data_IF_409057134923
#
_entry.id   IF_409057134923
#
_cell.length_a   1.000
_cell.length_b   1.000
_cell.length_c   1.000
_cell.angle_alpha   90.00
_cell.angle_beta   90.00
_cell.angle_gamma   90.00
#
_symmetry.space_group_name_H-M   'P 1'
#
loop_
_entity.id
_entity.type
_entity.pdbx_description
1 polymer ?
#
# COMPACT_ATOMS: atom_id res chain seq x y z
N UNK A 1 -12.99 30.96 0.44
CA UNK A 1 -13.70 30.32 1.42
C UNK A 1 -12.72 29.41 2.23
N UNK A 2 -12.27 29.47 3.95
CA UNK A 2 -11.31 28.89 4.37
C UNK A 2 -11.58 27.06 4.33
N UNK A 3 -10.86 26.87 3.68
CA UNK A 3 -11.03 25.09 4.08
C UNK A 3 -10.58 24.36 5.90
N UNK A 4 -11.68 24.51 6.67
CA UNK A 4 -11.98 24.10 7.75
C UNK A 4 -11.18 22.24 7.60
N UNK A 5 -10.41 22.08 8.26
CA UNK A 5 -9.76 20.95 8.28
C UNK A 5 -10.46 19.99 9.29
N UNK A 6 -11.42 18.98 8.78
CA UNK A 6 -12.34 18.13 9.36
C UNK A 6 -11.39 17.90 10.42
N UNK A 7 -11.74 17.72 11.85
CA UNK A 7 -11.64 16.82 12.81
C UNK A 7 -11.06 15.40 12.85
N UNK A 8 -10.00 14.74 13.78
CA UNK A 8 -9.18 13.77 12.65
C UNK A 8 -10.65 12.09 13.06
N UNK A 9 -11.43 12.62 14.02
CA UNK A 9 -12.54 11.50 14.16
C UNK A 9 -14.09 11.68 12.91
N UNK A 10 -13.63 12.55 11.62
CA UNK A 10 -14.92 12.97 11.38
C UNK A 10 -14.22 12.80 9.66
N UNK A 11 -13.08 11.76 9.22
CA UNK A 11 -12.74 11.17 8.43
C UNK A 11 -12.60 9.77 8.28
N UNK A 12 -13.10 9.46 9.69
CA UNK A 12 -13.22 7.80 9.56
C UNK A 12 -14.51 7.49 9.20
N UNK A 13 -14.81 6.37 8.55
CA UNK A 13 -16.23 5.35 8.53
C UNK A 13 -16.04 4.44 9.53
N UNK A 14 -17.53 4.40 10.50
CA UNK A 14 -17.48 3.51 11.50
C UNK A 14 -17.35 2.12 10.22
N UNK A 15 -16.64 0.60 11.11
CA UNK A 15 -16.69 -0.09 10.93
C UNK A 15 -16.09 -1.09 11.89
N UNK A 16 -16.49 -2.40 11.60
CA UNK A 16 -16.24 -3.12 12.92
C UNK A 16 -15.16 -4.05 12.68
N UNK A 17 -14.62 -3.86 11.13
CA UNK A 17 -13.53 -5.17 11.03
C UNK A 17 -12.79 -4.41 9.49
N UNK A 18 -12.67 -3.69 9.10
CA UNK A 18 -12.04 -2.55 8.01
C UNK A 18 -11.82 -1.22 8.47
N UNK A 19 -10.07 -0.83 7.76
CA UNK A 19 -10.18 0.09 8.05
C UNK A 19 -10.95 1.24 6.87
N UNK A 20 -11.95 2.23 7.31
CA UNK A 20 -12.32 2.94 5.99
C UNK A 20 -12.39 4.17 6.44
N UNK A 21 -11.86 5.02 5.72
CA UNK A 21 -12.06 6.33 5.09
C UNK A 21 -12.55 6.98 4.42
N UNK A 22 -13.43 8.28 5.12
CA UNK A 22 -14.05 8.72 3.89
C UNK A 22 -13.59 9.28 3.01
N UNK A 23 -14.12 9.39 1.64
CA UNK A 23 -13.29 9.97 0.47
C UNK A 23 -12.93 10.82 -0.09
N UNK A 24 -13.35 11.74 1.01
CA UNK A 24 -12.81 13.33 0.94
C UNK A 24 -11.33 13.65 1.70
N UNK A 25 -10.93 12.54 2.58
CA UNK A 25 -9.95 12.58 3.23
C UNK A 25 -8.78 11.80 1.69
N UNK A 26 -9.48 11.41 1.11
CA UNK A 26 -7.90 10.79 -0.12
C UNK A 26 -6.94 11.55 -0.27
N UNK A 27 -7.24 12.97 -0.69
CA UNK A 27 -6.52 14.00 -1.20
C UNK A 27 -4.83 14.02 0.17
N UNK A 28 -5.07 14.46 1.05
CA UNK A 28 -4.53 13.80 2.00
C UNK A 28 -3.30 12.63 3.10
N UNK A 29 -4.30 11.32 2.32
CA UNK A 29 -3.75 10.36 2.43
C UNK A 29 -1.96 10.78 2.31
N UNK A 30 -1.03 10.23 2.79
CA UNK A 30 0.31 10.03 3.13
C UNK A 30 0.56 8.81 1.76
N UNK A 31 2.02 9.15 1.52
CA UNK A 31 3.03 8.01 0.67
C UNK A 31 3.14 7.58 2.07
N UNK A 32 3.20 5.78 2.05
CA UNK A 32 3.79 4.83 3.08
C UNK A 32 5.58 4.77 2.95
N UNK A 33 6.23 5.17 3.23
CA UNK A 33 7.58 5.12 2.95
C UNK A 33 8.42 3.53 4.09
N UNK A 34 9.18 2.72 3.38
CA UNK A 34 9.75 1.89 4.07
C UNK A 34 11.55 1.49 3.94
N UNK A 35 12.27 1.15 4.64
CA UNK A 35 13.60 1.20 4.40
C UNK A 35 13.65 -0.33 4.84
N UNK A 36 14.22 -1.29 3.98
CA UNK A 36 14.43 -3.16 3.60
C UNK A 36 15.87 -3.11 3.90
N UNK A 37 16.08 -4.03 4.63
CA UNK A 37 17.75 -4.37 4.45
C UNK A 37 18.69 -3.19 5.55
N UNK A 38 19.93 -4.05 5.53
CA UNK A 38 21.08 -3.44 6.16
C UNK A 38 21.65 -2.88 5.46
N UNK A 39 22.66 -1.62 6.29
CA UNK A 39 23.37 -1.34 5.82
C UNK A 39 25.32 -1.83 5.12
N UNK A 40 25.26 -1.76 3.91
CA UNK A 40 24.77 -0.48 3.04
C UNK A 40 23.94 -0.66 1.56
N UNK A 41 23.75 -2.04 2.04
CA UNK A 41 22.28 -2.60 1.14
C UNK A 41 20.85 -2.43 1.88
N UNK A 42 20.47 -1.15 1.66
CA UNK A 42 19.46 -0.75 2.02
C UNK A 42 18.32 -0.81 1.22
N UNK A 43 17.05 -0.55 0.81
CA UNK A 43 16.05 -0.30 -0.51
C UNK A 43 15.07 0.78 0.09
N UNK A 44 14.62 1.49 -0.26
CA UNK A 44 13.60 2.22 0.30
C UNK A 44 12.38 1.89 -0.63
N UNK A 45 11.30 1.77 -0.43
CA UNK A 45 9.66 1.81 -0.73
C UNK A 45 9.08 2.79 -0.19
N UNK A 46 8.74 2.79 -1.25
CA UNK A 46 7.43 3.96 -1.32
C UNK A 46 6.28 3.92 -2.11
N UNK A 47 5.11 3.62 -0.90
CA UNK A 47 3.90 2.82 -1.63
C UNK A 47 2.98 4.33 -1.84
N UNK A 48 2.09 4.82 -2.69
CA UNK A 48 1.33 5.63 -2.53
C UNK A 48 0.10 5.33 -1.99
N UNK A 49 -1.27 6.48 -2.16
CA UNK A 49 -2.39 6.18 -1.88
C UNK A 49 -3.05 5.38 -2.39
N UNK A 50 -2.64 5.20 -4.17
CA UNK A 50 -3.62 4.39 -4.65
C UNK A 50 -3.20 3.03 -5.00
N UNK A 51 -2.33 2.82 -4.46
CA UNK A 51 -2.14 1.45 -4.17
C UNK A 51 -2.38 0.60 -3.01
N UNK A 52 -2.81 1.17 -1.99
CA UNK A 52 -3.63 0.61 -0.32
C UNK A 52 -4.75 1.43 -0.25
N UNK A 53 -4.96 2.21 -0.69
CA UNK A 53 -6.64 2.86 -0.99
C UNK A 53 -7.22 1.06 -1.69
N UNK A 54 -8.11 0.17 -1.91
CA UNK A 54 -8.70 -1.01 -2.30
C UNK A 54 -9.63 -0.36 -3.38
N UNK A 55 -10.75 0.22 -2.97
CA UNK A 55 -12.04 0.36 -3.50
C UNK A 55 -12.42 1.96 -2.45
N UNK A 56 -13.64 2.48 -2.91
CA UNK A 56 -14.44 3.26 -2.47
C UNK A 56 -15.78 2.96 -2.71
N UNK A 57 -17.23 3.25 -2.13
CA UNK A 57 -18.26 3.12 -2.83
C UNK A 57 -18.52 5.21 -2.52
N UNK A 58 -19.67 5.35 -2.26
CA UNK A 58 -20.37 6.64 -2.71
C UNK A 58 -19.54 7.71 -1.39
N UNK A 59 -18.92 7.17 -0.20
CA UNK A 59 -18.58 7.79 0.81
C UNK A 59 -17.50 7.45 1.77
N UNK A 60 -16.61 6.30 1.61
CA UNK A 60 -16.40 5.63 2.43
C UNK A 60 -15.15 4.93 1.71
N UNK A 61 -13.89 4.79 1.57
CA UNK A 61 -12.63 3.73 1.13
C UNK A 61 -12.37 3.36 1.82
N UNK A 62 -11.92 1.58 1.20
CA UNK A 62 -11.61 0.71 2.12
C UNK A 62 -9.71 0.52 1.97
N UNK A 63 -9.03 0.81 3.05
CA UNK A 63 -7.97 0.29 3.01
C UNK A 63 -7.27 -0.45 3.19
N UNK A 64 -6.35 -1.03 2.56
CA UNK A 64 -5.61 -2.72 2.52
C UNK A 64 -4.16 -2.54 3.81
N UNK A 65 -4.72 -1.43 4.97
CA UNK A 65 -3.44 -1.25 5.74
C UNK A 65 -4.43 -1.89 7.04
N UNK A 66 -3.91 -2.58 7.99
CA UNK A 66 -4.01 -2.99 9.11
C UNK A 66 -3.60 -2.83 10.26
N UNK A 67 -4.01 -2.52 11.11
CA UNK A 67 -2.48 -2.26 12.41
C UNK A 67 -3.40 -3.24 14.17
N UNK A 68 -4.15 -4.93 13.21
CA UNK A 68 -4.10 -6.09 14.03
C UNK A 68 -2.66 -6.00 15.00
N UNK A 69 -2.87 -5.34 16.13
CA UNK A 69 -1.66 -5.91 16.95
C UNK A 69 -0.72 -6.92 17.07
N UNK A 70 -0.55 -7.81 15.38
CA UNK A 70 0.49 -9.00 15.59
C UNK A 70 1.76 -8.29 15.45
N UNK A 71 2.80 -8.98 15.88
CA UNK A 71 4.10 -8.46 15.94
C UNK A 71 4.72 -8.88 14.80
N UNK A 72 4.18 -9.33 13.86
CA UNK A 72 4.15 -9.06 12.00
C UNK A 72 4.05 -8.14 11.40
N UNK A 73 5.05 -7.25 11.24
CA UNK A 73 4.83 -6.40 10.04
C UNK A 73 5.42 -6.81 8.72
N UNK A 74 3.92 -6.76 8.01
CA UNK A 74 3.80 -7.49 6.76
C UNK A 74 3.81 -6.89 5.66
N UNK A 75 4.16 -6.77 4.69
CA UNK A 75 3.99 -6.26 3.36
C UNK A 75 3.39 -7.01 2.18
N UNK A 76 2.20 -6.75 2.19
CA UNK A 76 1.26 -6.99 1.84
C UNK A 76 1.12 -6.51 0.16
N UNK A 77 -0.19 -6.60 -0.18
CA UNK A 77 -0.64 -6.34 -1.74
C UNK A 77 -0.28 -5.49 -1.76
N UNK A 78 -0.59 -4.08 -1.31
CA UNK A 78 -0.16 -2.53 -1.85
C UNK A 78 1.42 -2.46 -2.09
N UNK A 79 2.72 -3.82 -1.81
CA UNK A 79 3.86 -3.31 -2.11
C UNK A 79 4.07 -3.84 -4.16
N UNK A 80 3.14 -5.15 -3.61
CA UNK A 80 3.25 -6.06 -5.01
C UNK A 80 2.33 -5.53 -5.99
N UNK A 81 1.62 -4.23 -5.93
CA UNK A 81 1.13 -3.76 -6.85
C UNK A 81 1.73 -2.59 -7.33
N UNK A 82 3.11 -1.47 -6.80
CA UNK A 82 3.70 -0.84 -7.10
C UNK A 82 5.09 -1.04 -7.17
N UNK A 83 5.49 -2.51 -6.60
CA UNK A 83 7.04 -3.10 -7.55
C UNK A 83 6.51 -4.40 -7.55
N UNK A 84 7.76 -4.94 -8.59
CA UNK A 84 7.83 -5.88 -8.67
C UNK A 84 9.14 -7.05 -8.03
N UNK A 85 8.64 -8.00 -6.93
CA UNK A 85 9.12 -8.68 -5.91
C UNK A 85 9.87 -10.33 -6.90
N UNK A 86 10.82 -10.22 -6.69
CA UNK A 86 11.22 -11.28 -6.97
C UNK A 86 12.26 -12.62 -6.19
N UNK A 87 12.20 -13.63 -5.51
CA UNK A 87 12.31 -14.22 -4.76
C UNK A 87 13.84 -15.13 -5.01
N UNK A 88 14.84 -15.02 -4.67
CA UNK A 88 15.85 -15.96 -4.77
C UNK A 88 16.40 -16.93 -3.64
N UNK A 89 15.42 -17.92 -3.78
CA UNK A 89 15.70 -19.13 -2.36
C UNK A 89 17.14 -19.72 -2.34
N UNK A 90 17.60 -19.74 -3.32
CA UNK A 90 19.10 -20.43 -3.71
C UNK A 90 20.08 -19.44 -2.93
N UNK A 91 19.87 -18.05 -3.09
CA UNK A 91 20.72 -17.10 -2.53
C UNK A 91 19.95 -16.72 -1.08
N UNK A 92 19.16 -17.16 -0.78
CA UNK A 92 17.95 -15.87 0.51
C UNK A 92 17.78 -14.63 0.20
N UNK A 93 17.40 -14.71 -1.07
CA UNK A 93 17.64 -12.83 -1.39
C UNK A 93 16.56 -12.73 -2.07
N UNK A 94 15.99 -11.18 -1.85
CA UNK A 94 14.87 -10.50 -2.55
C UNK A 94 15.34 -9.52 -3.15
N UNK A 95 14.31 -9.45 -4.49
CA UNK A 95 14.95 -8.34 -5.66
C UNK A 95 13.73 -7.61 -5.42
N UNK A 96 13.75 -6.17 -5.57
CA UNK A 96 12.48 -5.13 -5.57
C UNK A 96 13.21 -4.24 -6.68
N UNK A 97 12.27 -4.23 -7.86
CA UNK A 97 12.40 -2.94 -8.69
C UNK A 97 10.92 -2.27 -8.79
N UNK A 98 11.31 -1.18 -9.50
CA UNK A 98 9.88 0.28 -9.61
C UNK A 98 9.38 -0.39 -10.33
N UNK A 99 8.08 -0.72 -10.56
CA UNK A 99 7.08 -1.25 -11.29
C UNK A 99 6.51 -0.68 -12.68
N UNK A 100 7.51 -0.73 -13.79
CA UNK A 100 7.15 0.25 -14.85
C UNK A 100 5.78 0.43 -15.09
N UNK A 101 5.20 1.00 -15.71
CA UNK A 101 3.89 1.47 -15.80
C UNK A 101 2.96 0.45 -16.58
N UNK A 102 3.70 -0.42 -17.33
CA UNK A 102 3.38 -1.52 -18.37
C UNK A 102 3.43 -3.01 -17.82
N UNK A 103 3.97 -3.16 -16.51
CA UNK A 103 3.85 -4.52 -16.02
C UNK A 103 2.57 -5.45 -15.79
N UNK A 104 1.97 -5.45 -16.67
CA UNK A 104 0.55 -6.34 -16.71
C UNK A 104 1.62 -7.63 -17.34
N UNK A 105 2.11 -8.66 -16.42
CA UNK A 105 2.23 -9.92 -16.72
C UNK A 105 0.77 -10.50 -17.70
N UNK A 106 0.84 -10.49 -19.10
CA UNK A 106 -0.38 -11.06 -19.94
C UNK A 106 0.20 -11.90 -19.04
N UNK A 107 -1.32 -13.49 -19.26
CA UNK A 107 -1.25 -14.81 -19.39
C UNK A 107 -0.27 -15.21 -20.32
N UNK A 108 1.12 -15.70 -19.56
CA UNK A 108 2.16 -16.89 -20.68
C UNK A 108 1.08 -17.90 -21.18
N UNK A 109 1.06 -17.43 -23.03
CA UNK A 109 0.64 -18.53 -23.36
C UNK A 109 1.89 -19.74 -23.29
N UNK A 110 1.19 -20.74 -23.13
CA UNK A 110 2.42 -21.91 -23.33
C UNK A 110 2.29 -22.29 -24.87
N UNK A 111 3.22 -22.85 -25.08
CA UNK A 111 3.46 -23.55 -26.25
C UNK A 111 4.80 -24.47 -26.02
#
# INVERSE_FOLDING_TARGET
AGLSIPKKGQLLCESTWVRMVRKEALPYLPTLGYKIGDPPNTIDIRIEPKHYVHSCDALCCQMDIDSRGIEIDSLGHPVFREYDVGFDLSKRRLYISGGGPNSTAGPSTEH
#
